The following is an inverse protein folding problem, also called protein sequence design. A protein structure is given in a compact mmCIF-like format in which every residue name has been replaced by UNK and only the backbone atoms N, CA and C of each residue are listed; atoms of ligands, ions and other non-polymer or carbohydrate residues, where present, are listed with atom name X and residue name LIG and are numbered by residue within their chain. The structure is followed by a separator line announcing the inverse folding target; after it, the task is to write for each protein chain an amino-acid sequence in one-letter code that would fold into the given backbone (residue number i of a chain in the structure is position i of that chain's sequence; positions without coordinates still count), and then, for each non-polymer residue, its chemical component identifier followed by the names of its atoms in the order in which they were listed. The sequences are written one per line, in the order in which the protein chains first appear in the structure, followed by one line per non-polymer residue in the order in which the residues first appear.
data_IF_008077926572
#
_entry.id   IF_008077926572
#
_cell.length_a   1.000
_cell.length_b   1.000
_cell.length_c   1.000
_cell.angle_alpha   90.00
_cell.angle_beta   90.00
_cell.angle_gamma   90.00
#
_symmetry.space_group_name_H-M   'P 1'
#
loop_
_entity.id
_entity.type
_entity.pdbx_description
1 polymer ?
#
# COMPACT_ATOMS: atom_id res chain seq x y z
N UNK A 1 -10.68 -39.89 11.95
CA UNK A 1 -8.96 -39.38 12.14
C UNK A 1 -8.79 -39.28 13.51
N UNK A 2 -8.22 -39.64 13.96
CA UNK A 2 -8.12 -39.57 15.38
C UNK A 2 -7.34 -38.15 15.87
N UNK A 3 -7.85 -37.45 16.65
CA UNK A 3 -7.13 -36.40 17.09
C UNK A 3 -5.51 -36.30 17.80
N UNK A 4 -4.49 -35.85 17.49
CA UNK A 4 -3.15 -36.45 18.47
C UNK A 4 -3.19 -35.64 19.27
N UNK A 5 -2.82 -36.59 19.90
CA UNK A 5 -2.85 -36.14 21.77
C UNK A 5 -1.65 -34.81 21.93
N UNK A 6 -2.17 -33.67 22.22
CA UNK A 6 -1.39 -32.73 22.74
C UNK A 6 0.07 -33.29 23.58
N UNK A 7 1.50 -32.88 23.43
CA UNK A 7 2.21 -33.46 23.94
C UNK A 7 2.46 -33.11 25.59
N UNK A 8 1.66 -31.79 26.03
CA UNK A 8 1.24 -31.83 27.35
C UNK A 8 -0.10 -32.07 27.71
N UNK A 9 -0.77 -32.59 28.13
CA UNK A 9 -2.46 -32.26 28.68
C UNK A 9 -3.05 -31.27 29.38
N UNK A 10 -1.46 -30.47 30.34
CA UNK A 10 -1.98 -29.23 30.68
C UNK A 10 -2.26 -28.27 30.00
N UNK A 11 -1.86 -28.05 28.58
CA UNK A 11 -2.05 -27.00 27.67
C UNK A 11 -3.44 -26.65 27.05
N UNK A 12 -3.72 -28.18 27.44
CA UNK A 12 -5.11 -28.03 26.74
C UNK A 12 -6.32 -27.46 27.39
N UNK A 13 -6.77 -26.37 26.85
CA UNK A 13 -7.89 -25.71 26.79
C UNK A 13 -8.91 -26.48 27.08
N UNK A 14 -9.18 -26.89 29.25
CA UNK A 14 -10.11 -27.78 29.48
C UNK A 14 -11.37 -27.19 30.69
N UNK A 15 -10.74 -26.05 30.74
CA UNK A 15 -11.85 -24.90 31.48
C UNK A 15 -12.48 -23.87 31.51
N UNK A 16 -13.51 -23.57 30.98
CA UNK A 16 -14.44 -22.52 30.55
C UNK A 16 -14.66 -21.14 31.98
N UNK A 17 -13.75 -20.38 31.37
CA UNK A 17 -14.14 -18.94 32.29
C UNK A 17 -15.45 -18.33 31.52
N UNK A 18 -16.55 -17.97 32.52
CA UNK A 18 -17.83 -17.34 32.91
C UNK A 18 -17.37 -15.96 33.18
N UNK A 19 -17.11 -14.79 32.71
CA UNK A 19 -17.20 -13.32 33.08
C UNK A 19 -18.25 -12.51 32.32
N UNK A 20 -18.59 -11.56 33.48
CA UNK A 20 -19.30 -10.65 33.00
C UNK A 20 -18.67 -9.29 32.65
N UNK A 21 -18.69 -8.26 31.94
CA UNK A 21 -17.99 -7.23 31.74
C UNK A 21 -18.92 -5.76 31.29
N UNK A 22 -18.22 -4.99 32.12
CA UNK A 22 -19.30 -3.84 31.28
C UNK A 22 -19.28 -4.01 29.99
N UNK A 23 -19.89 -2.68 29.11
CA UNK A 23 -19.62 -2.46 27.73
C UNK A 23 -18.91 -1.33 27.23
N UNK A 24 -18.12 -0.92 28.26
CA UNK A 24 -17.02 0.21 27.93
C UNK A 24 -15.29 -1.04 27.81
N UNK A 25 -15.85 -1.91 28.77
CA UNK A 25 -14.51 -3.00 28.82
C UNK A 25 -14.88 -4.00 27.48
N UNK A 26 -16.21 -4.29 27.21
CA UNK A 26 -16.36 -4.85 25.85
C UNK A 26 -15.99 -4.23 24.67
N UNK A 27 -15.89 -2.80 24.49
CA UNK A 27 -15.91 -2.53 23.63
C UNK A 27 -13.82 -2.27 23.34
N UNK A 28 -13.46 -2.13 24.40
CA UNK A 28 -11.96 -2.17 24.52
C UNK A 28 -11.41 -3.34 23.82
N UNK A 29 -12.18 -4.49 24.48
CA UNK A 29 -11.68 -6.01 23.90
C UNK A 29 -11.79 -6.01 22.03
N UNK A 30 -13.38 -5.84 21.89
CA UNK A 30 -13.36 -5.47 20.51
C UNK A 30 -12.49 -4.65 19.88
N UNK A 31 -12.28 -3.91 19.83
CA UNK A 31 -10.92 -2.94 19.59
C UNK A 31 -9.66 -3.52 19.47
N UNK A 32 -9.02 -4.40 20.30
CA UNK A 32 -8.01 -4.57 20.39
C UNK A 32 -8.57 -6.28 18.89
N UNK A 33 -9.26 -7.20 19.24
CA UNK A 33 -9.79 -8.10 18.22
C UNK A 33 -9.70 -7.51 16.86
N UNK A 34 -10.39 -6.31 15.99
CA UNK A 34 -10.44 -6.33 15.34
C UNK A 34 -9.08 -5.44 14.83
N UNK A 35 -7.90 -5.17 15.30
CA UNK A 35 -6.54 -4.51 14.85
C UNK A 35 -5.28 -5.71 15.41
N UNK A 36 -5.74 -6.75 15.88
CA UNK A 36 -5.06 -7.98 15.98
C UNK A 36 -5.05 -9.09 15.12
N UNK A 37 -3.84 -9.93 15.86
CA UNK A 37 -4.03 -11.56 15.24
C UNK A 37 -5.19 -12.38 15.96
N UNK A 38 -5.69 -12.06 16.82
CA UNK A 38 -6.40 -12.40 17.88
C UNK A 38 -8.56 -13.09 17.07
N UNK A 39 -8.83 -13.59 16.91
CA UNK A 39 -10.25 -13.81 16.23
C UNK A 39 -10.87 -13.83 17.16
N UNK A 40 -11.51 -13.97 18.36
CA UNK A 40 -12.61 -14.35 19.02
C UNK A 40 -11.84 -13.24 20.57
N UNK A 41 -12.51 -12.72 21.09
CA UNK A 41 -12.68 -12.02 22.48
C UNK A 41 -11.86 -12.88 23.48
N UNK A 42 -12.53 -13.86 23.30
CA UNK A 42 -12.02 -15.17 24.48
C UNK A 42 -10.55 -15.31 24.31
N UNK A 43 -9.59 -15.38 23.02
CA UNK A 43 -8.18 -15.50 22.64
C UNK A 43 -7.62 -14.51 22.88
N UNK A 44 -8.23 -12.52 23.01
CA UNK A 44 -8.10 -11.53 23.60
C UNK A 44 -7.50 -11.74 25.05
N UNK A 45 -8.80 -12.03 25.61
CA UNK A 45 -8.62 -12.31 27.16
C UNK A 45 -7.71 -13.17 27.47
N UNK A 46 -7.72 -14.79 26.80
CA UNK A 46 -6.41 -15.45 27.86
C UNK A 46 -5.20 -14.90 27.17
N UNK A 47 -4.29 -14.26 26.24
CA UNK A 47 -3.26 -13.72 25.79
C UNK A 47 -3.19 -12.33 27.16
N UNK A 48 -4.22 -11.63 27.35
CA UNK A 48 -3.90 -10.82 28.20
C UNK A 48 -3.62 -11.19 29.41
N UNK A 49 -4.30 -12.47 30.03
CA UNK A 49 -4.09 -13.04 31.16
C UNK A 49 -2.91 -13.69 31.61
N UNK A 50 -2.28 -14.35 30.11
CA UNK A 50 -0.96 -15.34 29.88
C UNK A 50 -0.28 -14.53 29.89
N UNK A 51 0.04 -12.82 29.82
CA UNK A 51 0.60 -12.14 29.56
C UNK A 51 1.78 -12.37 27.95
N UNK A 52 0.82 -12.85 27.07
CA UNK A 52 1.33 -13.27 25.82
C UNK A 52 1.13 -12.20 24.80
N UNK A 53 2.12 -11.99 23.79
CA UNK A 53 2.46 -11.35 23.10
C UNK A 53 0.85 -11.27 21.79
N UNK A 54 0.52 -10.05 22.19
CA UNK A 54 -0.90 -9.82 20.96
C UNK A 54 -0.40 -9.12 19.77
N UNK A 55 -0.18 -9.20 18.90
CA UNK A 55 0.33 -8.40 17.88
C UNK A 55 -0.85 -7.34 17.07
N UNK A 56 -0.62 -6.15 16.99
CA UNK A 56 -1.12 -4.99 16.32
C UNK A 56 -1.16 -4.65 15.03
N UNK A 57 -2.35 -4.55 14.02
CA UNK A 57 -2.60 -4.15 12.99
C UNK A 57 -2.42 -2.78 13.24
N UNK A 58 -1.32 -1.80 13.02
CA UNK A 58 -1.85 -0.62 12.83
C UNK A 58 -1.98 -0.25 11.02
N UNK A 59 -3.02 -0.33 10.42
CA UNK A 59 -2.86 0.02 9.22
C UNK A 59 -2.65 1.88 8.99
N UNK A 60 -1.41 2.43 8.72
CA UNK A 60 -1.11 3.52 8.35
C UNK A 60 -2.12 4.48 7.36
N UNK A 61 -3.25 4.96 7.78
CA UNK A 61 -3.81 5.55 6.50
C UNK A 61 -3.39 6.82 5.84
N UNK A 62 -1.90 7.25 6.45
CA UNK A 62 -1.42 8.22 5.78
C UNK A 62 -0.85 8.11 4.92
N UNK A 63 -0.23 7.15 4.31
CA UNK A 63 0.31 6.50 2.81
C UNK A 63 -1.08 6.54 1.79
N UNK A 64 -1.82 6.11 2.52
CA UNK A 64 -2.84 5.70 0.89
C UNK A 64 -3.35 7.66 0.50
N UNK A 65 -3.17 8.47 0.62
CA UNK A 65 -3.30 9.93 -0.29
C UNK A 65 -2.25 10.35 -0.98
N UNK A 66 -0.98 10.05 -0.68
CA UNK A 66 0.15 9.70 -1.31
C UNK A 66 0.54 8.95 -2.41
N UNK A 67 0.12 7.91 -2.11
CA UNK A 67 -0.20 7.16 -2.79
C UNK A 67 -0.50 6.32 -4.07
N UNK A 68 -2.02 7.40 -4.08
CA UNK A 68 -3.28 7.79 -5.01
C UNK A 68 -2.26 8.44 -5.77
N UNK A 69 -1.48 9.51 -5.63
CA UNK A 69 -1.03 11.03 -6.45
C UNK A 69 -0.14 10.26 -7.26
N UNK A 70 0.50 9.69 -6.89
CA UNK A 70 1.92 8.44 -7.37
C UNK A 70 1.25 7.74 -8.33
N UNK A 71 0.34 6.72 -8.01
CA UNK A 71 0.11 5.86 -9.23
C UNK A 71 -0.82 6.84 -10.04
N UNK A 72 -1.49 8.20 -10.00
CA UNK A 72 -1.48 8.74 -11.12
C UNK A 72 -0.66 9.47 -12.34
N UNK A 73 0.16 10.37 -11.39
CA UNK A 73 1.40 10.31 -12.08
C UNK A 73 1.85 9.11 -13.13
N UNK A 74 2.38 7.70 -12.85
CA UNK A 74 2.80 6.76 -13.32
C UNK A 74 2.04 6.58 -14.44
N UNK A 75 0.96 6.58 -14.21
CA UNK A 75 -0.17 6.49 -15.44
C UNK A 75 -0.17 7.36 -16.56
N UNK A 76 0.12 8.79 -15.99
CA UNK A 76 0.28 10.09 -16.94
C UNK A 76 1.55 10.00 -17.82
N UNK A 77 2.62 9.59 -16.89
CA UNK A 77 3.96 9.35 -17.61
C UNK A 77 4.05 7.87 -18.45
N UNK A 78 3.27 6.85 -18.62
CA UNK A 78 3.15 6.21 -19.23
C UNK A 78 2.49 6.22 -20.51
N UNK A 79 1.37 7.13 -20.22
CA UNK A 79 0.73 7.72 -21.88
C UNK A 79 2.12 8.20 -22.60
N UNK A 80 2.44 9.33 -21.90
CA UNK A 80 3.69 10.06 -22.73
C UNK A 80 4.55 9.53 -23.41
N UNK A 81 5.21 8.08 -22.76
CA UNK A 81 6.00 6.86 -22.99
C UNK A 81 5.46 6.58 -24.29
N UNK A 82 4.65 6.04 -24.09
CA UNK A 82 3.71 5.37 -25.33
C UNK A 82 3.60 6.25 -26.22
N UNK A 83 2.88 7.36 -26.70
CA UNK A 83 3.11 8.70 -27.45
C UNK A 83 4.44 8.88 -28.41
N UNK A 84 5.48 8.81 -27.88
CA UNK A 84 6.81 8.87 -28.08
C UNK A 84 7.29 8.12 -29.24
N UNK A 85 6.75 6.84 -27.98
CA UNK A 85 7.23 5.46 -28.53
C UNK A 85 6.56 5.42 -30.22
N UNK A 86 5.54 5.88 -30.18
CA UNK A 86 4.45 6.07 -32.20
C UNK A 86 5.22 6.55 -32.51
N UNK A 87 5.41 8.26 -32.64
CA UNK A 87 5.91 9.61 -33.08
C UNK A 87 7.81 8.70 -33.45
N UNK A 88 8.18 7.97 -32.91
CA UNK A 88 9.71 7.52 -33.04
C UNK A 88 9.45 5.85 -34.69
N UNK A 89 8.18 5.64 -34.24
CA UNK A 89 8.25 4.27 -35.09
C UNK A 89 7.71 4.83 -36.36
N UNK A 90 6.93 6.47 -36.34
CA UNK A 90 6.45 6.80 -37.41
C UNK A 90 8.04 7.51 -38.46
N UNK A 91 8.28 8.28 -37.67
CA UNK A 91 9.99 8.42 -37.84
C UNK A 91 10.37 7.81 -38.39
N UNK A 92 11.16 6.87 -38.29
CA UNK A 92 11.76 5.50 -38.89
C UNK A 92 11.12 5.33 -40.04
N UNK A 93 9.96 5.10 -39.82
CA UNK A 93 9.04 4.82 -41.21
C UNK A 93 8.78 5.42 -42.25
N UNK A 94 9.12 7.43 -42.12
CA UNK A 94 8.77 7.86 -43.06
C UNK A 94 10.25 7.82 -44.34
N UNK A 95 9.82 8.09 -45.29
CA UNK A 95 10.86 8.22 -46.42
C UNK A 95 10.29 9.49 -47.18
N UNK A 96 10.13 10.77 -47.17
CA UNK A 96 10.04 12.06 -47.15
C UNK A 96 10.62 12.98 -46.50
N UNK A 97 11.55 14.17 -46.54
CA UNK A 97 12.04 14.31 -45.56
C UNK A 97 11.05 15.76 -44.66
N UNK A 98 9.84 16.17 -45.95
CA UNK A 98 9.08 17.00 -45.15
C UNK A 98 8.07 16.17 -43.64
N UNK A 99 7.97 15.00 -44.34
CA UNK A 99 7.18 14.13 -42.89
C UNK A 99 7.90 13.58 -41.96
N UNK A 100 9.37 13.65 -42.29
CA UNK A 100 10.77 13.08 -41.28
C UNK A 100 10.33 15.03 -40.05
N UNK A 101 10.44 16.00 -40.50
CA UNK A 101 10.43 17.18 -40.05
C UNK A 101 9.19 17.57 -38.86
N UNK A 102 8.06 17.19 -39.36
CA UNK A 102 6.94 17.06 -39.02
C UNK A 102 6.76 16.48 -37.86
N UNK A 103 7.15 15.01 -37.69
CA UNK A 103 7.46 13.81 -36.50
C UNK A 103 8.27 14.66 -35.41
N UNK A 104 9.37 14.88 -36.15
CA UNK A 104 10.41 15.42 -35.07
C UNK A 104 10.19 16.62 -34.40
N UNK A 105 9.09 17.95 -34.87
CA UNK A 105 8.12 19.13 -34.21
C UNK A 105 7.65 18.55 -33.22
N UNK A 106 7.01 17.12 -33.59
CA UNK A 106 5.65 16.54 -32.74
C UNK A 106 6.61 16.16 -31.38
N UNK A 107 7.50 15.39 -31.82
CA UNK A 107 8.41 14.75 -30.81
C UNK A 107 8.74 16.01 -29.89
N UNK A 108 9.77 17.01 -30.39
CA UNK A 108 10.18 17.84 -29.24
C UNK A 108 8.98 18.62 -28.76
N UNK A 109 7.89 18.64 -28.84
CA UNK A 109 6.45 18.94 -28.14
C UNK A 109 6.78 18.06 -26.58
N UNK A 110 6.32 17.27 -26.81
CA UNK A 110 6.27 15.45 -26.22
C UNK A 110 6.91 15.62 -25.16
N UNK A 111 8.29 15.69 -25.53
CA UNK A 111 9.70 15.93 -24.55
C UNK A 111 9.50 16.93 -23.33
N UNK A 112 9.36 18.06 -23.90
CA UNK A 112 8.72 19.37 -23.09
C UNK A 112 7.91 18.99 -22.25
N UNK A 113 6.48 18.31 -22.78
CA UNK A 113 5.86 18.01 -21.80
C UNK A 113 5.85 17.20 -20.65
N UNK A 114 7.25 16.01 -21.06
CA UNK A 114 8.03 14.92 -20.57
C UNK A 114 8.23 15.36 -19.26
N UNK A 115 9.42 16.73 -19.57
CA UNK A 115 10.25 16.97 -18.55
C UNK A 115 9.63 18.04 -17.47
N UNK A 116 8.34 18.35 -18.06
CA UNK A 116 7.49 19.23 -17.10
C UNK A 116 6.94 18.21 -16.20
N UNK A 117 6.22 16.92 -16.34
CA UNK A 117 5.49 16.36 -15.33
C UNK A 117 6.47 15.14 -14.64
N UNK A 118 8.04 15.02 -15.02
CA UNK A 118 9.05 14.58 -14.42
C UNK A 118 9.85 15.86 -13.32
N UNK A 119 9.53 16.72 -13.31
CA UNK A 119 9.71 17.79 -12.26
C UNK A 119 8.75 17.98 -11.77
N UNK A 120 7.61 18.04 -11.93
CA UNK A 120 5.99 17.63 -10.87
C UNK A 120 6.67 16.34 -10.14
N UNK A 121 7.03 15.28 -10.77
CA UNK A 121 7.05 13.82 -9.70
C UNK A 121 8.13 13.78 -9.02
N UNK A 122 9.24 14.57 -9.52
CA UNK A 122 10.45 14.82 -8.26
C UNK A 122 10.42 15.34 -7.61
N UNK A 123 9.55 17.25 -7.65
CA UNK A 123 9.07 17.40 -6.36
C UNK A 123 8.07 17.09 -5.49
N UNK A 124 7.13 16.04 -5.81
CA UNK A 124 6.44 15.74 -5.14
C UNK A 124 7.11 14.28 -4.14
N UNK A 125 8.10 13.68 -5.09
CA UNK A 125 8.77 12.70 -4.00
C UNK A 125 9.75 13.05 -3.45
N UNK A 126 10.19 14.28 -3.60
CA UNK A 126 10.97 15.14 -2.48
C UNK A 126 10.23 15.68 -1.35
N UNK A 127 8.97 16.16 -1.69
CA UNK A 127 7.99 16.18 -0.79
C UNK A 127 7.62 14.91 0.57
N UNK A 128 7.64 13.72 -0.19
CA UNK A 128 7.03 12.85 0.42
C UNK A 128 8.44 11.95 1.10
N UNK A 129 9.65 12.38 0.69
CA UNK A 129 10.96 12.24 1.50
C UNK A 129 10.98 12.69 2.62
N UNK A 130 11.01 14.01 2.42
CA UNK A 130 10.78 15.27 3.82
C UNK A 130 9.80 14.63 4.79
N UNK A 131 8.72 14.33 4.55
CA UNK A 131 8.26 14.03 5.58
C UNK A 131 8.54 12.38 6.26
N UNK A 132 9.31 11.51 5.56
CA UNK A 132 9.22 10.09 5.76
C UNK A 132 11.12 10.30 6.03
N UNK A 133 11.78 11.44 6.36
CA UNK A 133 12.99 11.74 7.03
C UNK A 133 12.91 12.39 8.19
N UNK A 134 11.83 13.01 8.44
CA UNK A 134 11.88 13.59 9.78
C UNK A 134 11.83 12.39 11.16
N UNK A 135 12.58 12.20 11.45
CA UNK A 135 13.05 11.47 12.76
C UNK A 135 13.59 12.72 13.56
#
# INVERSE_FOLDING_TARGET
MGRRKANQPDDNLTQVIMLRVTENAWRKLENIRLNSDCQTIPEVIRRIIEKDKIIYYHKDASMDAPMEVLIGIQKELKAIGNNINQITRQLNGSMSDGQRWYHVKRAAVYYKQVDTKVSLLLSFISQLAKKWLQK
#
